data_IF_426387728930
#
_entry.id   IF_426387728930
#
_cell.length_a   1.000
_cell.length_b   1.000
_cell.length_c   1.000
_cell.angle_alpha   90.00
_cell.angle_beta   90.00
_cell.angle_gamma   90.00
#
_symmetry.space_group_name_H-M   'P 1'
#
loop_
_entity.id
_entity.type
_entity.pdbx_description
1 polymer ?
#
# COMPACT_ATOMS: atom_id res chain seq x y z
N UNK A 1 3.82 26.04 -20.26
CA UNK A 1 4.68 24.21 -20.06
C UNK A 1 6.21 24.39 -19.92
N UNK A 2 6.62 22.92 -18.92
CA UNK A 2 8.46 22.65 -18.46
C UNK A 2 9.02 22.00 -19.10
N UNK A 3 9.38 21.74 -20.57
CA UNK A 3 9.59 20.57 -21.18
C UNK A 3 10.62 19.97 -20.38
N UNK A 4 11.96 20.32 -19.75
CA UNK A 4 12.52 19.70 -18.83
C UNK A 4 11.90 18.40 -17.56
N UNK A 5 10.73 19.14 -17.23
CA UNK A 5 10.33 18.27 -16.39
C UNK A 5 9.88 16.97 -16.81
N UNK A 6 9.26 17.58 -18.41
CA UNK A 6 8.81 16.17 -19.05
C UNK A 6 10.28 15.23 -19.82
N UNK A 7 11.62 15.71 -20.14
CA UNK A 7 12.60 15.24 -20.55
C UNK A 7 13.12 14.49 -18.80
N UNK A 8 13.29 15.22 -17.61
CA UNK A 8 13.85 14.15 -16.54
C UNK A 8 12.60 12.98 -16.16
N UNK A 9 11.38 13.58 -16.35
CA UNK A 9 10.48 12.42 -16.05
C UNK A 9 10.64 11.11 -17.00
N UNK A 10 10.92 11.15 -18.55
CA UNK A 10 11.33 9.83 -19.20
C UNK A 10 12.54 9.25 -18.95
N UNK A 11 13.48 9.72 -17.42
CA UNK A 11 14.23 8.39 -17.00
C UNK A 11 13.22 7.77 -15.78
N UNK A 12 12.11 8.20 -15.55
CA UNK A 12 11.17 7.10 -14.20
C UNK A 12 10.40 5.99 -14.85
N UNK A 13 10.27 5.02 -14.20
CA UNK A 13 9.43 4.21 -14.76
C UNK A 13 8.28 3.93 -15.21
N UNK A 14 7.70 2.84 -15.48
CA UNK A 14 5.85 2.85 -15.30
C UNK A 14 5.41 2.03 -13.99
N UNK A 15 6.47 1.90 -13.06
CA UNK A 15 5.70 1.66 -11.93
C UNK A 15 5.03 2.33 -10.90
N UNK A 16 4.54 2.02 -9.78
CA UNK A 16 4.21 2.79 -8.55
C UNK A 16 5.17 3.33 -7.36
N UNK A 17 5.23 4.60 -6.87
CA UNK A 17 6.23 5.01 -6.52
C UNK A 17 6.59 6.32 -5.51
N UNK A 18 6.98 6.73 -4.94
CA UNK A 18 7.18 7.68 -4.48
C UNK A 18 8.07 8.82 -5.07
N UNK A 19 8.09 10.08 -5.52
CA UNK A 19 8.78 11.26 -5.97
C UNK A 19 9.10 12.30 -5.23
N UNK A 20 10.31 12.89 -5.43
CA UNK A 20 10.73 14.24 -4.64
C UNK A 20 11.44 14.88 -5.72
N UNK A 21 10.55 16.29 -5.34
CA UNK A 21 11.49 17.14 -6.09
C UNK A 21 12.46 18.25 -4.97
N UNK A 22 13.19 18.41 -5.59
CA UNK A 22 14.60 19.21 -4.80
C UNK A 22 15.07 20.40 -5.65
N UNK A 23 15.24 21.77 -4.87
CA UNK A 23 15.69 22.84 -5.53
C UNK A 23 17.33 23.09 -5.82
N UNK A 24 17.86 24.30 -6.60
CA UNK A 24 19.37 23.71 -6.71
C UNK A 24 20.09 23.56 -5.70
N UNK A 25 19.60 24.11 -4.07
CA UNK A 25 20.84 24.08 -3.46
C UNK A 25 20.52 22.64 -2.42
N UNK A 26 19.53 21.46 -2.84
CA UNK A 26 19.58 20.40 -2.33
C UNK A 26 18.30 20.28 -1.83
N UNK A 27 17.39 21.51 -1.49
CA UNK A 27 15.97 21.25 -0.28
C UNK A 27 15.16 20.30 -0.74
N UNK A 28 14.29 19.26 -0.10
CA UNK A 28 13.09 18.72 -0.75
C UNK A 28 12.21 19.96 -0.42
N UNK A 29 11.65 20.31 -1.90
CA UNK A 29 10.78 21.29 -2.07
C UNK A 29 8.93 20.38 -1.93
N UNK A 30 8.93 19.55 -2.44
CA UNK A 30 8.15 18.87 -2.35
C UNK A 30 8.11 17.07 -2.51
N UNK A 31 7.24 16.00 -1.85
CA UNK A 31 6.84 14.42 -1.78
C UNK A 31 5.49 14.12 -2.04
N UNK A 32 5.47 13.66 -3.35
CA UNK A 32 4.20 12.64 -3.76
C UNK A 32 3.93 11.56 -4.48
N UNK A 33 3.52 10.75 -3.93
CA UNK A 33 3.14 9.58 -4.77
C UNK A 33 2.42 9.59 -6.03
N UNK A 34 2.54 8.05 -6.64
CA UNK A 34 2.18 8.43 -8.01
C UNK A 34 1.72 6.35 -8.43
N UNK A 35 0.57 6.53 -8.87
CA UNK A 35 0.00 4.88 -9.39
C UNK A 35 1.39 4.42 -10.18
N UNK A 36 1.75 5.90 -11.07
CA UNK A 36 2.59 4.92 -12.41
C UNK A 36 3.59 6.73 -12.35
N UNK A 37 4.50 6.93 -11.89
CA UNK A 37 5.64 7.51 -12.02
C UNK A 37 6.26 8.69 -12.97
N UNK A 38 6.27 7.97 -14.56
CA UNK A 38 6.71 8.88 -15.35
C UNK A 38 5.21 9.51 -15.93
N UNK A 39 4.44 9.31 -16.09
CA UNK A 39 3.17 9.92 -16.28
C UNK A 39 2.66 11.12 -15.30
N UNK A 40 2.56 10.49 -14.11
CA UNK A 40 2.40 11.84 -12.63
C UNK A 40 3.29 12.83 -12.66
N UNK A 41 4.79 12.79 -12.73
CA UNK A 41 5.88 13.51 -12.75
C UNK A 41 6.02 14.24 -14.20
N UNK A 42 5.60 13.48 -15.27
CA UNK A 42 5.33 14.38 -16.08
C UNK A 42 4.51 15.04 -16.49
N UNK A 43 3.04 15.01 -15.85
CA UNK A 43 1.95 16.16 -15.51
C UNK A 43 2.35 17.33 -14.82
N UNK A 44 3.49 17.81 -14.41
CA UNK A 44 3.99 19.18 -13.95
C UNK A 44 4.41 20.05 -14.74
N UNK A 45 5.15 19.20 -15.69
CA UNK A 45 5.12 19.88 -17.05
C UNK A 45 4.23 20.23 -17.73
N UNK A 46 2.95 19.92 -17.53
CA UNK A 46 1.92 20.25 -18.49
C UNK A 46 1.48 21.54 -18.13
N UNK A 47 0.26 22.16 -17.88
CA UNK A 47 -1.09 22.57 -17.44
C UNK A 47 -1.53 22.22 -15.64
N UNK A 48 -1.13 23.19 -14.85
CA UNK A 48 -1.47 23.36 -12.94
C UNK A 48 -2.76 23.60 -12.87
N UNK A 49 -4.16 23.92 -13.85
CA UNK A 49 -5.03 24.57 -13.53
C UNK A 49 -5.91 23.90 -12.08
N UNK A 50 -5.81 22.98 -11.86
CA UNK A 50 -5.81 22.05 -10.87
C UNK A 50 -5.09 22.02 -9.49
N UNK A 51 -3.83 22.22 -9.72
CA UNK A 51 -2.62 22.87 -8.67
C UNK A 51 -2.14 23.78 -9.17
N UNK A 52 -2.88 24.78 -8.67
CA UNK A 52 -2.41 26.63 -9.23
C UNK A 52 -1.17 26.80 -7.78
N UNK A 53 -0.93 26.47 -6.26
CA UNK A 53 -0.35 26.53 -5.49
C UNK A 53 1.18 25.98 -6.33
N UNK A 54 0.95 25.02 -6.78
CA UNK A 54 2.56 24.09 -7.05
C UNK A 54 2.87 24.76 -8.10
N UNK A 55 2.28 25.96 -8.59
CA UNK A 55 2.98 26.73 -10.29
C UNK A 55 3.77 27.46 -9.61
N UNK A 56 4.44 28.01 -8.51
CA UNK A 56 5.38 28.89 -8.00
C UNK A 56 6.27 27.94 -7.68
N UNK A 57 6.23 26.74 -7.56
CA UNK A 57 7.23 25.67 -7.29
C UNK A 57 7.69 25.15 -8.09
N UNK A 58 7.29 24.70 -9.12
CA UNK A 58 7.50 23.78 -10.45
C UNK A 58 8.61 24.67 -11.12
N UNK A 59 8.86 26.50 -11.08
CA UNK A 59 10.36 26.74 -11.48
C UNK A 59 11.57 26.74 -10.45
N UNK A 60 11.34 25.98 -9.36
CA UNK A 60 12.23 25.80 -8.78
C UNK A 60 12.67 24.52 -8.69
N UNK A 61 12.71 23.57 -9.33
CA UNK A 61 13.02 22.07 -9.35
C UNK A 61 13.77 22.40 -10.48
N UNK A 62 15.13 21.64 -9.41
CA UNK A 62 16.36 21.63 -10.15
C UNK A 62 16.59 20.15 -10.85
N UNK A 63 16.04 19.08 -9.28
CA UNK A 63 16.12 17.75 -9.06
C UNK A 63 15.07 16.99 -9.02
N UNK A 64 14.68 15.65 -9.65
CA UNK A 64 13.61 15.19 -9.71
C UNK A 64 14.35 13.51 -9.13
N UNK A 65 14.03 13.18 -7.74
CA UNK A 65 14.25 11.65 -7.32
C UNK A 65 12.75 11.09 -7.22
N UNK A 66 12.91 9.78 -7.19
CA UNK A 66 11.98 8.58 -7.06
C UNK A 66 12.57 7.35 -6.44
N UNK A 67 11.25 6.70 -5.85
CA UNK A 67 11.65 5.42 -5.31
C UNK A 67 10.46 4.58 -5.59
N UNK A 68 10.82 3.62 -6.90
CA UNK A 68 9.85 2.48 -6.96
C UNK A 68 9.33 1.27 -6.30
N UNK A 69 7.94 1.03 -6.24
CA UNK A 69 7.22 0.47 -5.11
C UNK A 69 6.42 -0.49 -6.10
N UNK A 70 6.50 -2.10 -5.84
CA UNK A 70 5.85 -2.63 -5.69
C UNK A 70 4.08 -2.77 -5.90
N UNK A 71 3.55 -1.66 -5.38
CA UNK A 71 2.42 -1.72 -5.82
C UNK A 71 2.11 -0.21 -4.98
N UNK A 72 0.65 0.17 -5.33
CA UNK A 72 0.20 1.38 -4.98
C UNK A 72 -0.13 1.62 -3.49
N UNK A 73 -0.09 0.94 -3.22
CA UNK A 73 -0.79 0.47 -1.63
C UNK A 73 1.12 0.91 -0.97
N UNK A 74 1.72 0.07 -1.60
CA UNK A 74 2.88 0.80 -0.86
C UNK A 74 3.03 2.05 -0.96
N UNK A 75 3.57 2.67 -2.52
CA UNK A 75 3.42 3.94 -2.25
C UNK A 75 3.10 4.80 -1.51
N UNK A 76 1.93 4.85 -1.06
CA UNK A 76 0.92 5.41 -0.60
C UNK A 76 1.35 5.25 0.90
N UNK A 77 1.97 4.27 1.78
CA UNK A 77 2.64 4.18 2.67
C UNK A 77 3.77 4.63 2.76
N UNK A 78 4.70 4.51 1.90
CA UNK A 78 6.16 5.18 1.73
C UNK A 78 5.88 7.04 1.70
N UNK A 79 4.66 7.68 1.06
CA UNK A 79 4.64 8.66 0.75
C UNK A 79 3.87 9.57 2.20
N UNK A 80 3.18 8.37 3.27
CA UNK A 80 2.29 9.02 4.20
C UNK A 80 3.73 9.01 5.27
N UNK A 81 4.65 8.32 5.49
CA UNK A 81 5.55 7.56 6.39
C UNK A 81 6.62 8.80 6.26
N UNK A 82 7.20 9.53 4.97
CA UNK A 82 8.00 10.71 4.66
C UNK A 82 7.49 12.01 4.76
N UNK A 83 6.21 12.05 4.59
CA UNK A 83 5.61 13.51 5.14
C UNK A 83 5.17 13.05 6.82
N UNK A 84 5.19 11.92 7.26
CA UNK A 84 5.34 12.30 8.98
C UNK A 84 6.32 12.73 9.39
N UNK A 85 8.08 12.31 8.57
CA UNK A 85 8.54 12.44 9.06
C UNK A 85 9.72 14.32 8.63
N UNK A 86 9.36 14.20 7.36
CA UNK A 86 9.18 15.85 7.15
C UNK A 86 7.77 16.11 6.13
N UNK A 87 7.42 17.24 6.63
CA UNK A 87 6.76 18.09 5.52
C UNK A 87 7.20 19.36 4.51
N UNK A 88 7.68 19.13 3.59
CA UNK A 88 8.32 19.81 3.20
C UNK A 88 7.20 20.86 2.38
N UNK A 89 7.79 22.32 2.23
CA UNK A 89 7.21 23.71 1.96
C UNK A 89 5.67 23.32 1.38
N UNK A 90 5.94 22.78 0.07
CA UNK A 90 4.60 22.42 -1.52
C UNK A 90 3.89 22.12 -0.46
N UNK A 91 3.67 20.67 0.47
CA UNK A 91 2.91 19.39 0.54
C UNK A 91 2.19 20.40 1.99
N UNK A 92 1.05 19.67 2.27
CA UNK A 92 -0.15 20.36 2.80
C UNK A 92 -0.48 20.19 3.94
N UNK A 93 -0.07 18.65 3.96
CA UNK A 93 -0.77 17.66 4.95
C UNK A 93 0.61 16.71 5.85
N UNK A 94 0.77 16.97 6.84
CA UNK A 94 1.85 16.07 7.60
C UNK A 94 0.80 14.31 7.50
N UNK A 95 1.64 13.28 6.88
CA UNK A 95 1.29 12.09 6.87
C UNK A 95 -0.03 11.53 5.78
N UNK A 96 -0.15 12.38 4.75
CA UNK A 96 -0.67 12.29 3.93
C UNK A 96 -2.49 12.73 4.54
N UNK A 97 -3.44 11.84 3.65
CA UNK A 97 -4.70 11.77 3.68
C UNK A 97 -5.23 10.37 4.65
N UNK A 98 -4.83 9.40 3.77
CA UNK A 98 -5.28 8.34 4.93
C UNK A 98 -5.40 7.82 6.01
N UNK A 99 -5.59 7.03 6.56
CA UNK A 99 -5.13 7.27 8.14
C UNK A 99 -4.91 5.59 8.33
N UNK A 100 -3.99 4.88 8.91
CA UNK A 100 -3.71 3.63 9.18
C UNK A 100 -5.10 2.95 9.62
N UNK A 101 -5.35 1.90 9.41
CA UNK A 101 -6.52 0.99 9.64
C UNK A 101 -5.75 -0.99 10.13
N UNK A 102 -6.23 -1.34 10.95
CA UNK A 102 -5.76 -2.81 11.40
C UNK A 102 -6.93 -3.56 11.46
N UNK A 103 -6.81 -5.09 10.91
CA UNK A 103 -7.41 -5.81 10.60
C UNK A 103 -7.46 -7.04 11.91
N UNK A 104 -8.92 -6.97 12.67
CA UNK A 104 -8.67 -8.27 14.11
C UNK A 104 -9.50 -8.90 13.69
N UNK A 105 -9.28 -10.32 13.21
CA UNK A 105 -9.68 -11.32 13.57
C UNK A 105 -9.97 -12.43 14.45
N UNK A 106 -10.71 -12.38 15.28
CA UNK A 106 -11.41 -13.19 16.17
C UNK A 106 -11.90 -14.59 15.73
N UNK A 107 -11.18 -15.74 16.16
CA UNK A 107 -11.55 -16.82 16.29
C UNK A 107 -12.32 -17.06 17.36
N UNK A 108 -13.31 -17.02 18.55
CA UNK A 108 -13.27 -17.18 19.60
C UNK A 108 -14.96 -17.04 19.81
N UNK A 109 -15.70 -18.36 20.20
CA UNK A 109 -17.39 -18.14 19.43
C UNK A 109 -17.85 -17.15 20.19
N UNK A 110 -18.03 -16.66 21.00
CA UNK A 110 -18.78 -15.54 21.10
C UNK A 110 -18.52 -14.50 19.99
N UNK A 111 -17.38 -14.32 19.60
CA UNK A 111 -17.67 -12.94 18.90
C UNK A 111 -16.50 -12.98 17.42
N UNK A 112 -17.01 -14.36 16.97
CA UNK A 112 -16.38 -14.53 15.77
C UNK A 112 -16.11 -14.17 14.66
N UNK A 113 -15.48 -13.47 13.70
CA UNK A 113 -15.63 -12.62 12.17
C UNK A 113 -13.88 -11.89 12.62
N UNK A 114 -14.11 -10.76 11.40
CA UNK A 114 -12.98 -9.57 10.87
C UNK A 114 -13.74 -8.92 11.06
N UNK A 115 -13.25 -7.72 11.83
CA UNK A 115 -13.13 -6.49 11.82
C UNK A 115 -12.39 -5.63 11.83
N UNK A 116 -12.75 -4.28 11.29
CA UNK A 116 -11.67 -3.36 11.45
C UNK A 116 -11.61 -2.56 12.73
N UNK A 117 -10.16 -2.12 12.77
CA UNK A 117 -9.47 -1.52 13.74
C UNK A 117 -8.73 0.00 13.44
N UNK A 118 -8.82 1.29 14.65
CA UNK A 118 -7.91 1.72 14.14
C UNK A 118 -6.87 2.05 15.17
N UNK A 119 -6.05 1.16 15.46
CA UNK A 119 -5.09 0.54 15.92
C UNK A 119 -4.71 -0.87 16.13
N UNK A 120 -3.46 -1.50 16.40
CA UNK A 120 -2.86 -2.78 16.50
C UNK A 120 -4.30 -3.71 18.16
N UNK A 121 -4.00 -2.60 18.76
CA UNK A 121 -4.69 -2.89 20.10
C UNK A 121 -3.46 -4.17 20.81
N UNK A 122 -3.92 -4.60 22.25
CA UNK A 122 -3.28 -5.47 23.08
C UNK A 122 -3.30 -6.60 22.39
N UNK A 123 -2.14 -7.61 22.38
CA UNK A 123 -2.19 -9.21 21.99
C UNK A 123 -3.52 -9.67 22.91
N UNK A 124 -4.59 -10.11 22.17
CA UNK A 124 -5.16 -10.79 23.11
C UNK A 124 -5.58 -12.14 22.59
N UNK A 125 -5.60 -13.64 23.35
CA UNK A 125 -5.63 -14.65 22.21
C UNK A 125 -6.76 -15.38 22.00
N UNK A 126 -6.69 -16.06 20.85
CA UNK A 126 -7.93 -16.08 19.33
C UNK A 126 -7.92 -14.93 18.57
N UNK A 127 -7.55 -14.13 18.90
CA UNK A 127 -7.62 -12.66 18.30
C UNK A 127 -6.19 -12.65 17.51
N UNK A 128 -6.09 -12.25 15.75
CA UNK A 128 -5.17 -11.85 15.19
C UNK A 128 -5.19 -10.70 14.88
N UNK A 129 -4.39 -9.91 14.87
CA UNK A 129 -3.97 -8.53 14.07
C UNK A 129 -3.57 -8.43 12.95
N UNK A 130 -3.80 -8.06 11.80
CA UNK A 130 -3.62 -8.10 10.42
C UNK A 130 -3.02 -6.38 9.84
N UNK A 131 -2.04 -6.01 9.43
CA UNK A 131 -1.93 -4.61 8.87
C UNK A 131 -0.79 -4.11 9.12
N UNK A 132 -0.32 -3.11 9.19
CA UNK A 132 -1.00 -1.67 8.89
C UNK A 132 -1.82 -1.67 7.57
N UNK A 133 -2.75 -1.20 7.35
CA UNK A 133 -3.36 -0.97 6.08
C UNK A 133 -3.97 0.76 5.74
N UNK A 134 -3.21 1.32 4.77
CA UNK A 134 -3.87 2.63 4.44
C UNK A 134 -5.07 2.69 3.47
N UNK A 135 -6.34 3.95 4.72
CA UNK A 135 -7.22 3.96 3.93
C UNK A 135 -8.56 2.95 4.49
N UNK A 136 -9.30 3.36 5.29
CA UNK A 136 -10.02 2.92 6.41
C UNK A 136 -11.20 2.38 4.99
N UNK A 137 -11.75 3.07 4.30
CA UNK A 137 -12.74 2.94 3.42
C UNK A 137 -12.29 1.43 2.61
N UNK A 138 -10.82 1.82 2.03
CA UNK A 138 -10.60 0.42 1.30
C UNK A 138 -10.80 -1.16 2.13
N UNK A 139 -9.83 -1.15 3.59
CA UNK A 139 -10.00 -1.48 4.33
C UNK A 139 -11.54 -2.39 4.76
N UNK A 140 -12.55 -1.19 4.96
CA UNK A 140 -13.72 -1.87 5.27
C UNK A 140 -14.33 -2.85 3.82
N UNK A 141 -14.20 -2.63 2.36
CA UNK A 141 -14.45 -3.01 1.58
C UNK A 141 -13.62 -4.71 1.79
N UNK A 142 -12.50 -4.37 2.26
CA UNK A 142 -11.72 -5.57 1.87
C UNK A 142 -12.62 -6.46 2.97
N UNK A 143 -12.63 -5.81 4.24
CA UNK A 143 -13.64 -7.09 5.17
C UNK A 143 -14.96 -7.38 4.71
N UNK A 144 -15.40 -6.70 4.25
CA UNK A 144 -16.96 -7.16 3.17
C UNK A 144 -16.63 -7.92 1.64
N UNK A 145 -15.52 -7.99 1.28
CA UNK A 145 -15.15 -8.98 -0.17
C UNK A 145 -14.65 -10.69 1.39
N UNK A 146 -14.31 -10.10 1.93
CA UNK A 146 -13.54 -11.42 2.93
C UNK A 146 -15.17 -12.23 3.58
N UNK A 147 -15.68 -11.65 3.85
CA UNK A 147 -17.11 -11.89 4.75
C UNK A 147 -17.88 -12.49 3.41
N UNK A 148 -17.75 -12.07 2.25
CA UNK A 148 -18.81 -12.62 1.49
C UNK A 148 -18.16 -14.05 0.98
N UNK A 149 -16.76 -14.53 0.99
CA UNK A 149 -16.23 -15.56 0.45
C UNK A 149 -15.82 -16.22 1.53
N UNK A 150 -15.66 -15.81 2.76
CA UNK A 150 -15.27 -16.91 4.34
C UNK A 150 -16.14 -16.10 5.20
N UNK A 151 -17.41 -16.62 5.17
CA UNK A 151 -18.08 -16.16 6.35
C UNK A 151 -18.21 -16.20 7.53
N UNK A 152 -17.14 -16.07 8.50
CA UNK A 152 -16.31 -16.78 9.53
C UNK A 152 -17.81 -16.33 10.71
N UNK A 153 -17.95 -14.43 10.44
CA UNK A 153 -19.38 -14.32 11.36
C UNK A 153 -20.60 -15.69 11.43
N UNK A 154 -20.63 -16.12 10.75
CA UNK A 154 -21.90 -17.35 10.34
C UNK A 154 -21.51 -18.97 11.46
N UNK A 155 -19.94 -18.54 11.89
CA UNK A 155 -20.15 -19.69 12.59
C UNK A 155 -19.65 -19.16 14.23
N UNK A 156 -20.22 -18.27 14.77
CA UNK A 156 -20.31 -17.67 15.64
C UNK A 156 -21.46 -18.63 16.98
N UNK A 157 -21.23 -18.37 18.24
CA UNK A 157 -22.27 -18.81 19.07
C UNK A 157 -23.66 -18.05 19.39
N UNK A 158 -22.94 -16.68 19.11
CA UNK A 158 -23.97 -15.28 19.47
C UNK A 158 -25.19 -15.07 18.47
N UNK A 159 -25.28 -16.02 17.69
CA UNK A 159 -26.24 -15.74 16.64
C UNK A 159 -27.66 -15.29 16.70
N UNK A 160 -28.16 -14.01 16.14
CA UNK A 160 -29.59 -14.24 16.20
C UNK A 160 -30.89 -14.99 15.13
N UNK A 161 -31.82 -15.02 15.52
CA UNK A 161 -32.12 -16.34 14.85
C UNK A 161 -32.54 -16.29 13.67
N UNK A 162 -32.53 -14.91 12.61
CA UNK A 162 -32.04 -14.30 11.27
C UNK A 162 -30.80 -14.85 10.50
N UNK A 163 -30.03 -14.92 11.83
CA UNK A 163 -28.20 -15.00 11.42
C UNK A 163 -28.05 -16.33 11.40
N UNK A 164 -28.64 -17.54 12.24
CA UNK A 164 -28.58 -18.64 12.19
C UNK A 164 -29.26 -19.01 10.91
N UNK A 165 -29.92 -18.91 10.60
CA UNK A 165 -30.94 -19.28 9.02
C UNK A 165 -30.38 -18.74 8.23
N UNK A 166 -29.52 -17.90 7.75
CA UNK A 166 -28.45 -17.33 6.66
C UNK A 166 -27.27 -18.20 6.95
N UNK A 167 -27.08 -18.04 8.23
CA UNK A 167 -25.66 -19.13 8.08
C UNK A 167 -26.02 -21.11 7.66
N UNK A 168 -27.42 -21.21 8.22
CA UNK A 168 -27.76 -22.48 7.40
C UNK A 168 -27.88 -22.35 5.94
N UNK A 169 -28.56 -21.64 5.54
CA UNK A 169 -28.40 -21.23 4.06
C UNK A 169 -27.15 -21.46 3.43
N UNK A 170 -26.19 -20.92 4.12
CA UNK A 170 -24.62 -20.90 3.50
C UNK A 170 -23.95 -22.09 3.65
N UNK A 171 -24.24 -23.47 4.02
CA UNK A 171 -23.75 -24.59 5.01
C UNK A 171 -22.79 -24.28 6.04
N UNK A 172 -22.94 -23.14 6.67
CA UNK A 172 -21.85 -22.41 7.84
C UNK A 172 -22.80 -23.15 9.12
N UNK A 173 -21.65 -23.79 9.97
CA UNK A 173 -21.69 -24.18 11.13
C UNK A 173 -20.41 -24.18 12.29
N UNK A 174 -20.82 -23.90 13.51
CA UNK A 174 -19.95 -23.85 14.61
C UNK A 174 -18.51 -24.31 14.12
N UNK A 175 -18.53 -25.52 13.56
CA UNK A 175 -17.44 -26.48 13.28
C UNK A 175 -16.68 -25.64 12.23
N UNK A 176 -17.00 -24.94 10.96
CA UNK A 176 -16.38 -24.46 10.26
C UNK A 176 -15.56 -23.48 10.53
N UNK A 177 -15.63 -23.14 11.89
CA UNK A 177 -15.00 -21.93 12.65
C UNK A 177 -13.79 -21.81 12.07
N UNK A 178 -12.65 -23.03 12.33
CA UNK A 178 -11.10 -23.18 12.67
C UNK A 178 -10.83 -22.82 11.39
N UNK A 179 -11.44 -23.63 10.25
CA UNK A 179 -11.07 -23.72 8.94
C UNK A 179 -11.50 -22.00 8.34
N UNK A 180 -12.57 -21.18 8.55
CA UNK A 180 -12.90 -20.16 7.54
C UNK A 180 -11.98 -18.82 8.86
N UNK A 181 -11.94 -19.17 10.10
CA UNK A 181 -10.84 -17.88 10.13
C UNK A 181 -9.37 -18.28 9.56
N UNK A 182 -8.72 -19.65 9.57
CA UNK A 182 -7.14 -19.77 8.76
C UNK A 182 -7.29 -19.53 6.81
N UNK A 183 -8.29 -19.86 6.10
CA UNK A 183 -9.03 -19.34 5.42
C UNK A 183 -8.43 -17.55 5.08
N UNK A 184 -9.59 -16.63 6.19
CA UNK A 184 -8.90 -15.52 6.15
C UNK A 184 -7.82 -15.14 6.36
N UNK A 185 -7.23 -16.01 7.33
CA UNK A 185 -5.77 -15.14 7.72
C UNK A 185 -4.80 -15.66 6.73
N UNK A 186 -5.14 -16.75 5.89
CA UNK A 186 -4.25 -17.41 4.58
C UNK A 186 -4.18 -16.24 3.89
N UNK A 187 -5.45 -15.48 3.39
CA UNK A 187 -5.50 -14.31 2.48
C UNK A 187 -4.87 -12.88 3.10
N UNK A 188 -4.72 -13.02 4.43
CA UNK A 188 -4.33 -11.38 4.92
C UNK A 188 -2.75 -11.66 5.45
N UNK A 189 -2.71 -13.45 5.14
CA UNK A 189 -0.75 -13.48 4.85
C UNK A 189 -0.35 -13.08 3.45
N UNK A 190 -1.36 -12.80 2.95
CA UNK A 190 -0.91 -13.48 1.24
C UNK A 190 -0.53 -14.80 0.82
N UNK A 191 -0.72 -15.37 1.40
CA UNK A 191 -1.01 -16.63 0.90
C UNK A 191 -1.10 -16.88 -0.82
N UNK A 192 -0.47 -17.00 -1.79
CA UNK A 192 -0.99 -16.64 -3.24
C UNK A 192 -2.07 -17.44 -3.80
N UNK A 193 -2.29 -18.64 -2.91
CA UNK A 193 -3.51 -19.62 -3.75
C UNK A 193 -4.89 -19.05 -2.96
N UNK A 194 -4.51 -18.66 -1.54
CA UNK A 194 -5.86 -18.52 -0.82
C UNK A 194 -6.51 -16.70 -1.78
N UNK A 195 -5.28 -16.00 -1.42
CA UNK A 195 -5.31 -14.42 -2.28
C UNK A 195 -6.32 -15.36 -3.94
N UNK A 196 -6.03 -15.84 -4.69
CA UNK A 196 -6.37 -16.04 -6.04
C UNK A 196 -7.86 -16.74 -5.83
N UNK A 197 -8.17 -17.98 -4.96
CA UNK A 197 -9.16 -18.30 -4.41
C UNK A 197 -10.03 -17.30 -4.08
N UNK A 198 -9.98 -16.74 -3.65
CA UNK A 198 -11.16 -15.25 -2.78
C UNK A 198 -11.25 -14.52 -3.72
N UNK A 199 -10.13 -14.15 -5.10
CA UNK A 199 -10.10 -13.33 -5.50
C UNK A 199 -11.18 -14.01 -6.47
N UNK A 200 -10.94 -15.18 -7.34
CA UNK A 200 -11.72 -16.03 -8.45
C UNK A 200 -13.41 -16.06 -7.49
N UNK A 201 -13.43 -16.86 -6.17
CA UNK A 201 -14.86 -16.42 -5.74
C UNK A 201 -15.86 -14.87 -5.97
N UNK A 202 -14.97 -14.50 -5.29
CA UNK A 202 -15.56 -12.93 -5.95
C UNK A 202 -15.85 -12.30 -7.47
N UNK A 203 -15.22 -12.76 -8.07
CA UNK A 203 -15.07 -12.79 -9.78
C UNK A 203 -16.43 -13.28 -10.09
N UNK A 204 -16.67 -14.59 -9.87
CA UNK A 204 -17.98 -15.34 -9.56
C UNK A 204 -18.95 -15.04 -9.10
N UNK A 205 -19.01 -14.24 -7.72
CA UNK A 205 -20.32 -13.34 -7.73
C UNK A 205 -20.47 -12.08 -7.98
N UNK A 206 -19.21 -11.65 -8.79
CA UNK A 206 -19.86 -10.16 -9.57
C UNK A 206 -20.35 -10.94 -10.83
N UNK A 207 -19.78 -11.62 -11.91
CA UNK A 207 -20.20 -11.90 -13.23
C UNK A 207 -21.76 -12.52 -13.00
N UNK A 208 -21.95 -13.27 -11.82
CA UNK A 208 -23.61 -13.94 -11.85
C UNK A 208 -24.28 -12.76 -11.50
N UNK A 209 -23.92 -11.94 -10.66
CA UNK A 209 -24.75 -10.75 -10.69
C UNK A 209 -24.84 -9.60 -12.03
N UNK A 210 -23.69 -9.77 -12.97
CA UNK A 210 -24.01 -8.76 -14.05
C UNK A 210 -24.55 -9.81 -14.97
N UNK A 211 -24.69 -11.14 -15.07
CA UNK A 211 -25.60 -11.88 -15.68
C UNK A 211 -27.31 -11.87 -15.19
N UNK A 212 -27.23 -11.53 -14.24
CA UNK A 212 -28.52 -10.99 -13.44
C UNK A 212 -29.22 -9.67 -13.80
N UNK A 213 -28.45 -9.08 -14.63
CA UNK A 213 -28.75 -7.27 -14.25
C UNK A 213 -28.92 -6.59 -13.43
N UNK A 214 -28.10 -7.26 -12.24
CA UNK A 214 -27.80 -6.59 -10.76
C UNK A 214 -26.52 -5.91 -10.55
N UNK A 215 -26.72 -5.00 -11.46
CA UNK A 215 -25.64 -3.92 -11.72
C UNK A 215 -24.89 -2.90 -11.05
N UNK A 216 -25.56 -2.97 -9.86
CA UNK A 216 -25.30 -2.18 -7.70
C UNK A 216 -24.60 -3.14 -7.63
N UNK A 217 -24.84 -4.70 -7.65
CA UNK A 217 -24.09 -5.61 -7.02
C UNK A 217 -23.17 -5.58 -7.64
N UNK A 218 -22.78 -6.29 -9.20
CA UNK A 218 -21.58 -6.71 -9.59
C UNK A 218 -20.89 -5.18 -9.41
N UNK A 219 -21.42 -4.08 -9.64
CA UNK A 219 -20.69 -2.65 -8.83
C UNK A 219 -19.74 -2.73 -7.95
N UNK A 220 -20.17 -3.08 -6.57
CA UNK A 220 -19.58 -3.26 -5.53
C UNK A 220 -19.22 -4.69 -5.52
N UNK A 221 -19.23 -5.61 -5.78
CA UNK A 221 -18.29 -6.67 -5.57
C UNK A 221 -17.25 -6.17 -6.38
N UNK A 222 -17.10 -5.47 -7.90
CA UNK A 222 -16.14 -4.85 -7.91
C UNK A 222 -15.03 -3.95 -7.35
N UNK A 223 -15.58 -3.20 -6.62
CA UNK A 223 -15.00 -2.56 -5.38
C UNK A 223 -14.29 -3.45 -4.40
N UNK A 224 -15.15 -4.30 -4.31
CA UNK A 224 -14.83 -5.49 -2.93
C UNK A 224 -13.27 -6.38 -3.17
N UNK A 225 -13.08 -6.73 -4.99
CA UNK A 225 -12.38 -6.75 -5.52
C UNK A 225 -11.23 -6.32 -5.49
N UNK A 226 -11.00 -4.99 -5.67
CA UNK A 226 -10.38 -3.92 -5.95
C UNK A 226 -9.37 -3.62 -4.41
N UNK A 227 -10.66 -3.67 -3.43
CA UNK A 227 -9.73 -3.51 -1.96
C UNK A 227 -9.60 -4.79 -1.50
N UNK A 228 -9.90 -6.01 -2.27
CA UNK A 228 -8.76 -6.90 -1.76
C UNK A 228 -7.69 -7.01 -2.21
N UNK A 229 -7.46 -6.74 -3.44
CA UNK A 229 -5.50 -6.63 -4.07
C UNK A 229 -5.34 -5.21 -3.26
N UNK A 230 -6.40 -4.55 -2.66
CA UNK A 230 -4.89 -3.53 -2.24
C UNK A 230 -4.81 -4.02 -0.59
N UNK A 231 -5.13 -4.77 0.12
CA UNK A 231 -4.99 -5.43 1.32
C UNK A 231 -3.98 -6.77 1.63
N UNK A 232 -4.19 -6.77 0.11
CA UNK A 232 -3.07 -8.38 -0.32
C UNK A 232 -1.81 -8.11 -1.18
N UNK A 233 -1.83 -6.77 -1.66
CA UNK A 233 -0.96 -6.31 -2.14
C UNK A 233 0.92 -6.18 -1.72
N UNK A 234 1.66 -6.64 -2.08
CA UNK A 234 3.24 -6.43 -2.16
C UNK A 234 3.29 -5.23 -1.49
N UNK A 235 4.25 -5.53 -0.11
CA UNK A 235 4.70 -4.08 0.47
C UNK A 235 6.12 -4.36 1.67
N UNK A 236 6.66 -3.73 1.96
CA UNK A 236 7.66 -3.99 2.39
C UNK A 236 8.27 -2.30 3.25
N UNK A 237 7.92 -1.38 3.09
CA UNK A 237 7.90 -0.01 3.38
C UNK A 237 7.55 -0.10 4.91
N UNK A 238 6.57 -0.73 5.57
CA UNK A 238 5.72 -0.33 6.48
C UNK A 238 5.71 -2.17 7.20
N UNK A 239 5.78 -2.24 8.52
CA UNK A 239 5.55 -3.80 9.28
C UNK A 239 4.61 -3.31 10.12
N UNK A 240 4.21 -4.54 10.93
CA UNK A 240 3.43 -4.55 11.91
C UNK A 240 4.72 -5.01 12.81
N UNK A 241 5.83 -5.71 12.57
CA UNK A 241 7.33 -5.68 14.09
C UNK A 241 7.84 -4.41 13.93
N UNK A 242 7.77 -4.43 15.12
CA UNK A 242 8.84 -2.80 15.48
C UNK A 242 9.94 -3.39 15.16
N UNK A 243 11.02 -2.95 14.11
CA UNK A 243 12.33 -3.23 13.53
C UNK A 243 12.63 -2.48 12.97
N UNK A 244 14.02 -2.55 14.18
CA UNK A 244 14.90 -1.46 13.43
C UNK A 244 16.47 -1.54 12.53
N UNK A 245 16.18 -1.16 11.22
CA UNK A 245 17.66 -1.47 10.22
C UNK A 245 17.95 -0.20 9.21
N UNK A 246 18.81 -0.03 8.84
CA UNK A 246 19.25 0.69 7.45
C UNK A 246 19.26 -0.35 6.14
N UNK A 247 19.06 -0.16 5.19
CA UNK A 247 18.51 -0.94 3.84
C UNK A 247 19.32 -0.03 3.07
N UNK A 248 20.22 -0.68 2.03
CA UNK A 248 21.25 0.13 1.40
C UNK A 248 21.27 -0.62 -0.05
N UNK A 249 21.35 0.14 -1.17
CA UNK A 249 21.09 -0.56 -2.48
C UNK A 249 22.14 0.47 -3.09
N UNK A 250 23.15 -0.47 -3.84
CA UNK A 250 24.10 0.42 -4.50
C UNK A 250 24.19 0.10 -6.03
N UNK A 251 24.25 0.86 -6.91
CA UNK A 251 23.92 0.75 -8.38
C UNK A 251 24.78 1.76 -9.51
N UNK A 252 26.16 1.29 -9.78
CA UNK A 252 26.49 2.64 -10.93
C UNK A 252 27.02 3.29 -10.51
N UNK A 253 27.90 3.62 -9.30
CA UNK A 253 28.20 4.73 -8.37
C UNK A 253 27.28 5.45 -7.23
N UNK A 254 25.83 5.23 -7.27
CA UNK A 254 24.94 5.71 -6.44
C UNK A 254 24.31 5.05 -5.25
N UNK A 255 25.09 5.09 -4.05
CA UNK A 255 24.18 4.43 -3.13
C UNK A 255 22.56 5.11 -2.88
N UNK A 256 21.77 4.37 -2.20
CA UNK A 256 20.51 4.78 -1.47
C UNK A 256 20.32 4.06 -0.39
N UNK A 257 19.75 5.37 0.35
CA UNK A 257 19.88 4.29 2.16
C UNK A 257 18.34 4.83 2.01
N UNK A 258 17.44 3.68 2.81
CA UNK A 258 16.85 4.26 3.90
C UNK A 258 16.73 3.60 5.09
N UNK A 259 16.22 4.16 6.27
CA UNK A 259 16.10 4.20 7.56
C UNK A 259 14.86 3.57 7.83
N UNK A 260 14.47 2.36 8.11
CA UNK A 260 13.65 1.55 9.12
C UNK A 260 13.74 2.05 10.67
N UNK A 261 12.93 2.72 11.05
CA UNK A 261 12.04 2.35 12.62
C UNK A 261 11.21 2.02 13.32
N UNK A 262 10.99 1.49 14.18
CA UNK A 262 9.63 0.58 14.20
C UNK A 262 8.99 0.31 13.35
N UNK A 263 9.25 -0.55 12.32
CA UNK A 263 8.97 -1.18 11.27
C UNK A 263 8.54 -0.27 9.94
N UNK A 264 8.74 1.14 10.58
CA UNK A 264 8.46 2.19 8.99
C UNK A 264 9.59 2.69 8.62
N UNK A 265 10.12 3.05 6.90
CA UNK A 265 10.58 3.36 6.66
C UNK A 265 10.60 5.13 6.69
N UNK A 266 11.47 5.79 7.24
CA UNK A 266 11.15 7.37 7.92
C UNK A 266 11.88 7.98 6.94
N UNK A 267 13.34 7.93 7.09
CA UNK A 267 14.16 8.43 5.81
C UNK A 267 14.76 7.90 4.78
N UNK A 268 15.05 8.28 3.67
CA UNK A 268 15.60 7.89 1.97
C UNK A 268 16.33 8.99 2.18
N UNK A 269 17.89 8.95 1.50
CA UNK A 269 18.53 9.11 1.02
C UNK A 269 18.97 9.20 -0.04
N UNK A 270 20.48 9.50 -1.30
CA UNK A 270 20.67 9.33 -1.86
C UNK A 270 22.17 10.10 -2.38
N UNK A 271 23.08 9.40 -2.41
CA UNK A 271 24.48 10.53 -2.99
C UNK A 271 25.34 9.21 -3.82
N UNK A 272 26.11 9.77 -4.34
CA UNK A 272 27.39 9.28 -5.12
C UNK A 272 28.30 8.76 -3.77
N UNK A 273 28.81 6.99 -3.98
CA UNK A 273 29.42 6.29 -3.46
C UNK A 273 30.35 5.72 -4.30
N UNK A 274 31.50 5.57 -4.17
CA UNK A 274 32.49 4.97 -5.41
C UNK A 274 32.61 3.48 -4.68
N UNK A 275 32.01 2.64 -3.82
CA UNK A 275 31.77 1.22 -3.83
C UNK A 275 30.75 0.63 -2.36
N UNK A 276 29.93 0.47 -2.54
CA UNK A 276 29.10 0.12 -1.96
C UNK A 276 29.42 -0.52 -0.37
N UNK A 277 28.65 -0.26 0.44
CA UNK A 277 29.32 -0.50 2.12
C UNK A 277 28.97 -1.39 2.61
N UNK A 278 27.84 -1.92 2.56
CA UNK A 278 27.36 -3.78 3.41
C UNK A 278 26.13 -4.01 2.07
N UNK A 279 26.17 -5.33 1.99
CA UNK A 279 24.47 -6.03 0.97
C UNK A 279 23.22 -5.79 1.99
N UNK A 280 22.23 -5.73 1.33
CA UNK A 280 21.01 -5.29 2.09
C UNK A 280 20.72 -7.00 2.42
N UNK A 281 19.72 -6.99 3.91
CA UNK A 281 19.02 -8.13 3.77
C UNK A 281 18.39 -9.12 2.86
N UNK A 282 18.68 -9.93 2.28
CA UNK A 282 18.17 -10.54 1.62
C UNK A 282 16.59 -10.12 1.31
N UNK A 283 15.60 -9.67 2.30
CA UNK A 283 14.08 -9.49 2.05
C UNK A 283 13.80 -8.05 0.86
N UNK A 284 15.32 -7.07 0.99
CA UNK A 284 15.07 -6.18 0.51
C UNK A 284 16.10 -5.80 -0.76
N UNK A 285 16.88 -6.80 -0.79
CA UNK A 285 17.57 -6.65 -1.79
C UNK A 285 17.44 -6.33 -3.47
N UNK A 286 16.07 -7.16 -3.39
CA UNK A 286 15.22 -6.66 -4.95
C UNK A 286 14.92 -4.69 -4.82
N UNK A 287 14.14 -4.89 -3.83
CA UNK A 287 13.84 -3.20 -3.27
C UNK A 287 15.23 -2.43 -3.44
N UNK A 288 16.48 -2.44 -2.70
CA UNK A 288 17.38 -1.29 -2.57
C UNK A 288 17.89 -1.42 -3.55
N UNK A 289 18.33 -2.59 -4.62
CA UNK A 289 19.38 -2.36 -5.88
C UNK A 289 18.44 -2.07 -6.99
N UNK A 290 17.17 -2.10 -6.89
CA UNK A 290 16.13 -1.22 -7.98
C UNK A 290 15.88 0.15 -7.88
N UNK A 291 15.81 0.88 -6.67
CA UNK A 291 15.94 2.41 -6.18
C UNK A 291 17.41 2.71 -6.31
N UNK A 292 18.56 1.83 -6.30
CA UNK A 292 20.26 2.54 -6.23
C UNK A 292 19.92 2.75 -8.48
N UNK A 293 19.43 1.87 -8.88
CA UNK A 293 19.97 1.72 -10.11
C UNK A 293 18.68 2.89 -10.94
N UNK A 294 17.56 3.08 -10.16
CA UNK A 294 16.58 3.93 -10.70
C UNK A 294 17.56 5.60 -10.36
N UNK A 295 17.86 5.77 -9.38
CA UNK A 295 18.56 6.89 -8.96
C UNK A 295 19.70 7.30 -9.34
N UNK A 296 20.90 6.46 -9.94
CA UNK A 296 21.64 6.44 -11.04
C UNK A 296 21.06 7.08 -12.46
N UNK A 297 19.89 6.39 -13.00
CA UNK A 297 19.56 6.63 -14.30
C UNK A 297 18.65 8.14 -14.25
N UNK A 298 18.51 8.35 -12.57
CA UNK A 298 17.94 10.05 -12.70
C UNK A 298 19.10 11.07 -13.24
N UNK A 299 20.27 10.53 -12.11
CA UNK A 299 21.26 11.70 -12.11
C UNK A 299 21.93 11.58 -13.46
N UNK A 300 21.94 10.82 -14.10
CA UNK A 300 22.71 10.92 -15.87
C UNK A 300 21.42 12.09 -16.62
N UNK A 301 20.20 12.11 -16.49
CA UNK A 301 19.79 13.13 -16.78
C UNK A 301 20.06 13.75 -16.35
N UNK A 302 20.45 14.53 -15.10
CA UNK A 302 20.62 15.71 -14.57
C UNK A 302 22.19 16.37 -14.67
N UNK A 303 22.61 16.01 -14.70
CA UNK A 303 24.32 16.10 -15.25
C UNK A 303 24.47 16.31 -16.74
#
# INVERSE_FOLDING_TARGET
MRPEIRRLAAGLPHDPGVYRFRDARGRVLYVGRATELRARVGSYGGDLRDRRHLRRMVPAVARIEAVACDSVHEAAWLERNLLEESLPRWNRTAGGEEVPAYLRLDARPATAGLRLAHDAGQPVAGVRIFGPYLGGTRTRLAVSALHRVHPLSAAGSGLTGAERELAARRGVTAADREELAEAVAAVLRRDPVAVAAARQALEGVRDRAATALAFELAGRVQEEIRALAWVTAAQQVTTLEPVDLAVQGWADGWLVSFAVRAGRIRTWSQRRCARPPDEPPAAWAGFARRNAELAATLARLTE
#
